data_IF_475244731169
#
_entry.id   IF_475244731169
#
_cell.length_a   1.000
_cell.length_b   1.000
_cell.length_c   1.000
_cell.angle_alpha   90.00
_cell.angle_beta   90.00
_cell.angle_gamma   90.00
#
_symmetry.space_group_name_H-M   'P 1'
#
loop_
_entity.id
_entity.type
_entity.pdbx_description
1 polymer ?
#
# COMPACT_ATOMS: atom_id res chain seq x y z
N UNK A 1 -14.50 5.99 13.90
CA UNK A 1 -13.11 4.87 12.99
C UNK A 1 -13.29 4.30 11.82
N UNK A 2 -12.43 4.83 11.00
CA UNK A 2 -12.47 4.47 9.77
C UNK A 2 -11.83 3.77 8.95
N UNK A 3 -12.21 2.81 8.47
CA UNK A 3 -11.61 1.69 7.46
C UNK A 3 -10.23 2.34 6.97
N UNK A 4 -8.98 1.72 6.58
CA UNK A 4 -7.88 2.10 5.77
C UNK A 4 -8.07 2.03 4.41
N UNK A 5 -7.84 2.79 3.22
CA UNK A 5 -8.15 2.73 2.10
C UNK A 5 -6.49 2.08 1.38
N UNK A 6 -6.61 1.46 0.87
CA UNK A 6 -5.19 1.01 -0.34
C UNK A 6 -5.33 1.06 -1.19
N UNK A 7 -4.32 1.95 -2.07
CA UNK A 7 -4.97 2.51 -3.47
C UNK A 7 -3.06 2.60 -4.21
N UNK A 8 -3.24 1.86 -5.33
CA UNK A 8 -2.49 1.29 -6.22
C UNK A 8 -2.26 1.79 -7.23
N UNK A 9 -1.26 2.96 -8.03
CA UNK A 9 -1.36 3.41 -9.11
C UNK A 9 -0.49 2.98 -9.78
N UNK A 10 -1.02 2.92 -11.12
CA UNK A 10 -0.23 2.39 -12.64
C UNK A 10 0.48 3.89 -12.98
N UNK A 11 1.92 3.87 -13.03
CA UNK A 11 1.87 5.14 -13.65
C UNK A 11 2.33 6.45 -12.82
N UNK A 12 2.40 7.19 -13.64
CA UNK A 12 2.63 8.53 -12.44
C UNK A 12 1.27 10.08 -13.57
N UNK A 13 0.24 9.99 -13.45
CA UNK A 13 -1.04 10.75 -13.12
C UNK A 13 -1.48 11.79 -12.60
N UNK A 14 -0.59 13.05 -12.68
CA UNK A 14 -0.54 13.87 -11.48
C UNK A 14 -2.12 14.03 -10.70
N UNK A 15 -3.17 14.14 -11.41
CA UNK A 15 -4.23 14.21 -10.80
C UNK A 15 -4.87 12.85 -9.88
N UNK A 16 -4.85 11.42 -10.69
CA UNK A 16 -5.08 10.41 -9.83
C UNK A 16 -4.02 10.53 -8.72
N UNK A 17 -2.71 11.10 -8.77
CA UNK A 17 -1.86 10.99 -7.56
C UNK A 17 -2.40 11.89 -6.51
N UNK A 18 -2.76 13.08 -6.77
CA UNK A 18 -3.43 14.22 -6.07
C UNK A 18 -4.48 13.44 -5.57
N UNK A 19 -5.74 12.84 -5.79
CA UNK A 19 -6.96 12.25 -5.43
C UNK A 19 -5.94 10.98 -5.00
N UNK A 20 -5.74 9.91 -4.88
CA UNK A 20 -5.47 8.65 -4.27
C UNK A 20 -4.35 9.42 -2.70
N UNK A 21 -3.57 10.69 -2.97
CA UNK A 21 -3.10 10.88 -1.95
C UNK A 21 -3.83 11.43 -0.45
N UNK A 22 -5.36 12.33 -1.38
CA UNK A 22 -5.99 13.07 -0.14
C UNK A 22 -6.61 11.68 0.37
N UNK A 23 -7.39 11.17 -0.46
CA UNK A 23 -8.03 9.29 0.12
C UNK A 23 -7.56 8.72 1.11
N UNK A 24 -6.00 8.34 0.83
CA UNK A 24 -4.78 7.68 2.04
C UNK A 24 -4.81 8.53 2.79
N UNK A 25 -4.73 9.82 3.20
CA UNK A 25 -4.82 10.80 4.44
C UNK A 25 -5.84 10.53 5.30
N UNK A 26 -7.31 10.86 4.49
CA UNK A 26 -7.76 11.01 4.99
C UNK A 26 -8.50 9.72 5.80
N UNK A 27 -8.10 8.17 5.09
CA UNK A 27 -8.36 6.81 5.80
C UNK A 27 -7.72 6.26 6.75
N UNK A 28 -6.69 7.15 7.32
CA UNK A 28 -5.09 6.48 6.96
C UNK A 28 -4.63 5.37 6.92
N UNK A 29 -4.83 5.24 5.29
CA UNK A 29 -4.41 4.28 4.42
C UNK A 29 -3.21 4.19 3.71
N UNK A 30 -2.85 4.52 2.45
CA UNK A 30 -1.83 4.22 1.68
C UNK A 30 -1.94 4.15 0.36
N UNK A 31 -1.24 5.16 -0.22
CA UNK A 31 -0.72 5.41 -1.55
C UNK A 31 0.36 4.91 -1.88
N UNK A 32 0.71 4.27 -3.01
CA UNK A 32 1.54 3.23 -3.45
C UNK A 32 1.34 3.70 -5.52
N UNK A 33 2.44 4.05 -6.12
CA UNK A 33 2.92 3.89 -7.47
C UNK A 33 3.62 2.85 -7.47
N UNK A 34 3.53 1.78 -8.36
CA UNK A 34 3.87 0.40 -9.31
C UNK A 34 4.21 1.45 -10.46
N UNK A 35 5.10 0.46 -11.18
CA UNK A 35 5.49 0.30 -12.50
C UNK A 35 4.36 0.18 -13.70
N UNK A 36 4.17 0.62 -15.06
CA UNK A 36 3.55 -0.10 -15.49
C UNK A 36 4.14 -1.50 -16.63
N UNK A 37 3.33 -2.55 -16.39
CA UNK A 37 3.37 -3.48 -16.85
C UNK A 37 4.07 -4.83 -15.61
N UNK A 38 4.56 -4.18 -14.08
CA UNK A 38 5.11 -4.32 -13.21
C UNK A 38 3.82 -5.25 -12.04
N UNK A 39 3.31 -6.40 -12.83
CA UNK A 39 2.35 -7.43 -12.29
C UNK A 39 2.92 -8.11 -11.01
N UNK A 40 4.19 -8.47 -10.90
CA UNK A 40 4.79 -9.12 -9.63
C UNK A 40 4.81 -7.85 -8.94
N UNK A 41 4.93 -6.62 -8.94
CA UNK A 41 5.11 -5.11 -8.34
C UNK A 41 3.67 -5.31 -7.30
N UNK A 42 2.67 -5.24 -8.42
CA UNK A 42 0.84 -5.08 -7.41
C UNK A 42 0.93 -6.68 -6.85
N UNK A 43 1.23 -7.94 -6.88
CA UNK A 43 0.98 -9.20 -6.35
C UNK A 43 1.26 -8.41 -4.80
N UNK A 44 3.13 -8.56 -4.76
CA UNK A 44 3.90 -8.13 -3.42
C UNK A 44 3.05 -6.97 -2.59
N UNK A 45 2.31 -6.11 -3.52
CA UNK A 45 1.58 -4.92 -2.16
C UNK A 45 0.28 -5.71 -2.03
N UNK A 46 -0.19 -6.53 -2.44
CA UNK A 46 -1.84 -6.98 -2.31
C UNK A 46 -1.45 -7.66 -1.39
N UNK A 47 -0.48 -8.92 -1.47
CA UNK A 47 0.06 -10.03 -0.33
C UNK A 47 0.16 -9.07 1.14
N UNK A 48 0.90 -7.28 0.92
CA UNK A 48 0.68 -6.84 2.18
C UNK A 48 -0.20 -6.56 2.66
N UNK A 49 -1.22 -6.31 1.64
CA UNK A 49 -2.54 -5.40 2.33
C UNK A 49 -3.24 -7.23 2.90
N UNK A 50 -3.20 -8.25 2.35
CA UNK A 50 -3.58 -9.18 2.88
C UNK A 50 -3.02 -9.33 4.56
N UNK A 51 -2.00 -9.12 4.29
CA UNK A 51 -1.24 -9.47 5.64
C UNK A 51 -1.61 -8.56 6.82
N UNK A 52 -1.84 -7.32 6.37
CA UNK A 52 -2.33 -6.19 7.41
C UNK A 52 -4.31 -6.37 7.40
N UNK A 53 -4.69 -6.94 6.72
CA UNK A 53 -6.09 -7.10 7.11
C UNK A 53 -6.12 -8.33 7.50
N UNK A 54 -5.46 -9.87 7.47
CA UNK A 54 -5.60 -11.05 8.89
C UNK A 54 -4.68 -10.56 9.95
N UNK A 55 -3.72 -9.60 10.32
CA UNK A 55 -3.10 -9.45 11.33
C UNK A 55 -2.48 -7.90 11.98
N UNK A 56 -2.89 -6.94 11.00
CA UNK A 56 -2.47 -5.15 11.02
C UNK A 56 -0.98 -5.45 11.04
N UNK A 57 -0.78 -4.27 11.78
CA UNK A 57 0.41 -3.50 11.67
C UNK A 57 1.73 -4.53 12.16
N UNK A 58 1.46 -5.57 12.96
CA UNK A 58 2.20 -6.66 13.33
C UNK A 58 2.45 -7.48 12.27
N UNK A 59 1.62 -8.32 11.72
CA UNK A 59 1.87 -9.36 10.76
C UNK A 59 2.58 -8.75 9.15
N UNK A 60 2.22 -7.23 9.40
CA UNK A 60 2.95 -6.41 8.30
C UNK A 60 4.03 -6.66 8.27
N UNK A 61 4.49 -5.77 9.50
CA UNK A 61 5.97 -5.84 9.77
C UNK A 61 6.78 -6.86 9.99
N UNK A 62 5.96 -8.42 10.44
CA UNK A 62 7.02 -9.84 10.02
C UNK A 62 6.78 -10.04 8.33
N UNK A 63 6.02 -9.78 7.83
CA UNK A 63 6.02 -9.41 6.48
C UNK A 63 7.24 -9.04 5.55
N UNK A 64 7.34 -7.61 6.12
CA UNK A 64 8.23 -6.61 5.62
C UNK A 64 9.77 -7.65 6.37
N UNK A 65 9.93 -8.29 7.69
CA UNK A 65 11.52 -8.59 7.82
C UNK A 65 11.35 -10.46 6.66
N UNK A 66 10.80 -10.45 6.16
CA UNK A 66 10.58 -11.38 5.40
C UNK A 66 11.03 -11.26 3.49
N UNK A 67 11.65 -9.30 4.03
CA UNK A 67 12.35 -9.15 2.43
C UNK A 67 11.11 -8.69 1.38
N UNK A 68 9.87 -8.52 1.33
CA UNK A 68 8.81 -8.45 1.24
C UNK A 68 8.65 -6.92 0.60
N UNK A 69 9.18 -6.31 -0.57
CA UNK A 69 8.88 -5.19 -0.72
C UNK A 69 7.99 -4.21 -0.69
N UNK A 70 6.59 -4.81 -0.97
CA UNK A 70 5.07 -4.29 -0.80
C UNK A 70 5.04 -3.65 0.06
N UNK A 71 5.36 -5.11 1.62
CA UNK A 71 5.31 -4.27 2.89
C UNK A 71 5.93 -3.60 3.26
N UNK A 72 7.30 -3.67 3.00
CA UNK A 72 8.09 -2.25 3.50
C UNK A 72 7.48 -1.08 2.91
N UNK A 73 7.09 -0.61 1.89
CA UNK A 73 6.59 0.39 1.13
C UNK A 73 5.11 0.85 1.84
N UNK A 74 3.81 -0.54 2.38
CA UNK A 74 3.21 0.02 2.80
C UNK A 74 3.28 0.60 4.32
N UNK A 75 4.26 -0.43 4.98
CA UNK A 75 4.94 0.38 6.39
C UNK A 75 5.06 1.51 6.59
N UNK A 76 5.73 2.53 5.40
CA UNK A 76 6.36 3.64 5.38
C UNK A 76 5.44 4.71 5.58
N UNK A 77 4.17 4.36 4.53
CA UNK A 77 3.09 4.88 4.39
C UNK A 77 1.66 4.65 5.51
N UNK A 78 1.72 4.00 5.78
CA UNK A 78 0.73 3.82 7.47
C UNK A 78 0.97 4.71 8.45
N UNK A 79 0.30 5.85 8.48
CA UNK A 79 0.35 6.66 9.76
C UNK A 79 -0.53 5.83 11.33
#
# INVERSE_FOLDING_TARGET
RGVPVFLFQEGADPIATSAFCEIARLSNGAHCRFTPGAAHELAELLRAVAAYAAGGRKALADLSARNNAGAMKLLQQLR
#
